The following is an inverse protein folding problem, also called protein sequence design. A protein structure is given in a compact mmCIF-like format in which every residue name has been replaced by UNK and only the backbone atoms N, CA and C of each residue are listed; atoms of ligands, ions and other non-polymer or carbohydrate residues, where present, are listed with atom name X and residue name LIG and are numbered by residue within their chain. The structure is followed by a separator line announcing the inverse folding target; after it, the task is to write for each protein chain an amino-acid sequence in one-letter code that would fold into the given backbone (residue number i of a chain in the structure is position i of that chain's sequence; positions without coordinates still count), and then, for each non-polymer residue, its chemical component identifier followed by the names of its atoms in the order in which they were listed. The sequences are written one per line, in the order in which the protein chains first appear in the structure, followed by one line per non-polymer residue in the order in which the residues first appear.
data_IF_085265867520
#
_entry.id   IF_085265867520
#
_cell.length_a   1.000
_cell.length_b   1.000
_cell.length_c   1.000
_cell.angle_alpha   90.00
_cell.angle_beta   90.00
_cell.angle_gamma   90.00
#
_symmetry.space_group_name_H-M   'P 1'
#
loop_
_entity.id
_entity.type
_entity.pdbx_description
1 polymer ?
#
# COMPACT_ATOMS: atom_id res chain seq x y z
N UNK A 1 -56.76 52.86 12.44
CA UNK A 1 -55.64 52.01 12.18
C UNK A 1 -54.30 52.05 12.95
N UNK A 2 -54.82 52.05 14.65
CA UNK A 2 -53.43 52.39 15.62
C UNK A 2 -52.10 51.51 15.71
N UNK A 3 -50.83 52.27 15.21
CA UNK A 3 -49.79 51.62 15.20
C UNK A 3 -49.80 51.59 16.63
N UNK A 4 -49.57 50.41 17.37
CA UNK A 4 -49.02 49.64 18.55
C UNK A 4 -47.47 50.30 18.34
N UNK A 5 -47.52 51.74 19.29
CA UNK A 5 -45.88 51.24 19.37
C UNK A 5 -45.27 50.68 20.78
N UNK A 6 -44.91 49.56 19.93
CA UNK A 6 -43.97 48.47 20.52
C UNK A 6 -42.83 49.21 21.74
N UNK A 7 -42.92 48.93 22.91
CA UNK A 7 -41.87 49.25 23.98
C UNK A 7 -40.35 48.78 23.22
N UNK A 8 -39.68 49.74 23.05
CA UNK A 8 -38.13 49.41 22.96
C UNK A 8 -37.74 48.70 23.24
N UNK A 9 -38.07 48.75 24.78
CA UNK A 9 -37.26 47.07 25.40
C UNK A 9 -38.19 45.97 24.64
N UNK A 10 -38.97 45.68 24.23
CA UNK A 10 -39.13 44.65 23.55
C UNK A 10 -38.25 44.36 21.92
N UNK A 11 -38.42 45.19 21.46
CA UNK A 11 -37.40 45.13 20.43
C UNK A 11 -35.65 44.67 20.21
N UNK A 12 -35.45 45.43 21.55
CA UNK A 12 -33.65 45.13 21.87
C UNK A 12 -34.26 43.28 22.46
N UNK A 13 -34.91 43.24 23.00
CA UNK A 13 -35.10 41.58 23.69
C UNK A 13 -34.99 40.73 22.47
N UNK A 14 -35.60 41.27 21.96
CA UNK A 14 -36.08 40.17 20.17
C UNK A 14 -34.83 40.17 19.58
N UNK A 15 -33.89 41.53 19.40
CA UNK A 15 -32.38 41.13 18.23
C UNK A 15 -31.91 40.57 19.23
N UNK A 16 -31.25 40.96 20.91
CA UNK A 16 -30.28 39.81 21.23
C UNK A 16 -31.25 38.43 21.17
N UNK A 17 -31.92 38.24 21.89
CA UNK A 17 -32.91 36.61 21.10
C UNK A 17 -32.50 36.50 20.20
N UNK A 18 -32.49 36.93 18.51
CA UNK A 18 -31.93 36.45 17.94
C UNK A 18 -30.53 35.94 17.24
N UNK A 19 -29.89 37.51 18.06
CA UNK A 19 -28.32 37.15 17.75
C UNK A 19 -28.05 36.12 18.18
N UNK A 20 -28.67 35.72 19.85
CA UNK A 20 -28.32 34.77 20.45
C UNK A 20 -28.52 33.49 19.48
N UNK A 21 -29.52 33.20 19.10
CA UNK A 21 -30.11 32.18 18.31
C UNK A 21 -28.82 31.84 17.20
N UNK A 22 -29.09 32.83 16.61
CA UNK A 22 -27.85 32.61 15.37
C UNK A 22 -26.26 32.52 16.02
N UNK A 23 -25.75 33.02 16.71
CA UNK A 23 -24.67 32.11 17.48
C UNK A 23 -24.99 31.11 17.77
N UNK A 24 -25.86 30.63 18.22
CA UNK A 24 -26.39 29.21 18.76
C UNK A 24 -26.27 28.11 17.67
N UNK A 25 -26.80 28.79 16.18
CA UNK A 25 -26.87 28.06 14.93
C UNK A 25 -25.46 27.85 14.49
N UNK A 26 -25.05 29.29 14.85
CA UNK A 26 -23.10 29.10 13.79
C UNK A 26 -21.92 28.06 14.79
N UNK A 27 -22.37 27.81 16.10
CA UNK A 27 -22.06 26.99 16.96
C UNK A 27 -22.25 25.82 16.23
N UNK A 28 -23.38 25.27 16.91
CA UNK A 28 -23.52 23.88 16.51
C UNK A 28 -23.01 23.87 14.72
N UNK A 29 -23.33 24.48 13.72
CA UNK A 29 -22.68 24.09 12.60
C UNK A 29 -21.26 23.81 12.24
N UNK A 30 -20.91 24.91 12.54
CA UNK A 30 -19.36 24.68 13.35
C UNK A 30 -18.73 23.49 13.82
N UNK A 31 -19.54 22.95 14.93
CA UNK A 31 -19.52 21.33 15.63
C UNK A 31 -19.43 20.40 15.01
N UNK A 32 -20.70 20.43 13.51
CA UNK A 32 -21.43 19.57 12.83
C UNK A 32 -20.17 19.37 11.60
N UNK A 33 -19.84 20.48 11.07
CA UNK A 33 -18.25 20.54 10.28
C UNK A 33 -16.88 19.83 11.04
N UNK A 34 -16.92 20.12 12.60
CA UNK A 34 -15.49 19.52 13.08
C UNK A 34 -15.73 18.14 13.02
N UNK A 35 -17.13 17.68 13.57
CA UNK A 35 -17.42 16.01 13.63
C UNK A 35 -17.51 15.53 12.32
N UNK A 36 -17.64 15.89 11.10
CA UNK A 36 -17.91 15.28 9.73
C UNK A 36 -16.53 15.63 9.41
N UNK A 37 -15.83 16.25 9.92
CA UNK A 37 -14.18 16.25 9.25
C UNK A 37 -12.98 15.04 9.74
N UNK A 38 -13.43 14.97 11.27
CA UNK A 38 -13.06 13.91 11.97
C UNK A 38 -13.40 12.65 11.98
N UNK A 39 -14.94 12.47 11.49
CA UNK A 39 -14.86 11.13 10.62
C UNK A 39 -14.45 11.10 9.61
N UNK A 40 -14.03 12.11 8.70
CA UNK A 40 -13.43 11.53 7.47
C UNK A 40 -11.54 11.46 7.58
N UNK A 41 -11.15 12.36 8.70
CA UNK A 41 -9.51 11.79 9.13
C UNK A 41 -9.78 10.40 10.20
N UNK A 42 -10.61 10.13 10.94
CA UNK A 42 -10.97 8.51 11.14
C UNK A 42 -11.03 7.30 10.02
N UNK A 43 -11.61 7.52 9.07
CA UNK A 43 -11.61 6.57 8.04
C UNK A 43 -10.50 6.81 7.08
N UNK A 44 -9.82 7.65 6.84
CA UNK A 44 -8.71 7.56 6.07
C UNK A 44 -7.30 7.12 7.29
N UNK A 45 -7.52 7.85 8.45
CA UNK A 45 -6.47 6.87 9.40
C UNK A 45 -6.66 5.38 9.30
N UNK A 46 -7.68 4.28 9.56
CA UNK A 46 -7.86 2.92 9.44
C UNK A 46 -7.52 2.51 7.95
N UNK A 47 -7.19 3.16 7.24
CA UNK A 47 -7.00 2.77 5.49
C UNK A 47 -5.58 2.98 5.95
N UNK A 48 -4.73 4.40 5.36
CA UNK A 48 -3.73 4.73 5.50
C UNK A 48 -2.98 4.29 6.38
N UNK A 49 -2.65 4.19 7.43
CA UNK A 49 -1.78 3.82 8.09
C UNK A 49 -1.25 2.65 8.27
N UNK A 50 -2.39 1.53 8.06
CA UNK A 50 -1.78 0.21 7.86
C UNK A 50 -1.33 -0.29 6.59
N UNK A 51 -2.06 0.59 6.07
CA UNK A 51 -1.43 0.22 4.30
C UNK A 51 0.10 0.84 4.22
N UNK A 52 0.32 2.13 4.48
CA UNK A 52 1.75 2.45 4.96
C UNK A 52 2.99 1.39 5.48
N UNK A 53 2.25 1.28 6.99
CA UNK A 53 3.31 -0.13 7.30
C UNK A 53 3.11 -1.51 6.71
N UNK A 54 2.41 -1.93 5.95
CA UNK A 54 2.19 -2.67 4.95
C UNK A 54 3.38 -2.75 3.82
N UNK A 55 3.54 -1.69 3.46
CA UNK A 55 4.11 -1.22 2.08
C UNK A 55 5.56 -0.98 2.22
N UNK A 56 5.92 -0.32 3.59
CA UNK A 56 7.17 -0.34 4.62
C UNK A 56 7.62 -1.55 4.56
N UNK A 57 7.13 -2.37 4.98
CA UNK A 57 7.51 -3.88 5.55
C UNK A 57 7.78 -4.45 4.10
N UNK A 58 6.65 -4.17 2.99
CA UNK A 58 6.93 -5.08 2.09
C UNK A 58 8.37 -4.70 0.76
N UNK A 59 8.70 -3.45 0.98
CA UNK A 59 9.73 -2.68 1.09
C UNK A 59 10.85 -3.40 1.76
N UNK A 60 11.06 -3.33 3.14
CA UNK A 60 12.21 -3.87 3.69
C UNK A 60 12.36 -5.51 3.13
N UNK A 61 11.64 -6.31 2.90
CA UNK A 61 11.39 -7.49 2.71
C UNK A 61 11.88 -7.73 1.53
N UNK A 62 11.58 -7.09 0.57
CA UNK A 62 12.25 -7.19 -0.50
C UNK A 62 13.02 -6.75 -0.86
N UNK A 63 13.93 -6.15 -0.05
CA UNK A 63 15.33 -5.44 -0.14
C UNK A 63 16.15 -6.90 0.02
N UNK A 64 15.53 -7.63 1.19
CA UNK A 64 16.28 -8.88 1.63
C UNK A 64 16.05 -9.87 0.50
N UNK A 65 15.02 -9.99 0.27
CA UNK A 65 14.98 -11.14 -1.19
C UNK A 65 16.18 -10.92 -2.23
N UNK A 66 16.03 -9.72 -2.51
CA UNK A 66 16.90 -8.87 -3.98
C UNK A 66 18.28 -9.64 -3.68
N UNK A 67 19.10 -8.78 -1.95
CA UNK A 67 19.98 -9.17 -2.06
C UNK A 67 20.72 -10.85 -1.88
N UNK A 68 19.65 -11.47 -1.39
CA UNK A 68 19.60 -12.75 -1.11
C UNK A 68 19.60 -13.62 -2.59
N UNK A 69 18.62 -13.14 -3.28
CA UNK A 69 18.81 -13.18 -4.84
C UNK A 69 19.81 -13.32 -5.71
N UNK A 70 20.45 -11.71 -5.17
CA UNK A 70 21.95 -11.84 -6.22
C UNK A 70 23.33 -12.44 -5.86
N UNK A 71 23.24 -12.89 -4.34
CA UNK A 71 24.22 -13.46 -3.60
C UNK A 71 24.06 -14.67 -4.17
N UNK A 72 22.96 -15.64 -4.03
CA UNK A 72 23.06 -16.77 -4.69
C UNK A 72 22.95 -17.16 -6.14
N UNK A 73 22.85 -15.90 -7.52
CA UNK A 73 22.32 -16.09 -8.34
C UNK A 73 23.16 -15.53 -9.47
N UNK A 74 23.70 -14.22 -8.66
CA UNK A 74 24.30 -12.84 -9.08
C UNK A 74 25.42 -13.84 -9.92
N UNK A 75 25.61 -13.32 -11.47
CA UNK A 75 26.33 -13.94 -12.61
C UNK A 75 28.13 -13.24 -12.37
N UNK A 76 28.23 -12.48 -11.39
CA UNK A 76 29.59 -12.31 -10.74
C UNK A 76 30.22 -13.19 -10.09
N UNK A 77 29.42 -14.43 -9.73
CA UNK A 77 29.73 -16.14 -8.63
C UNK A 77 30.16 -16.80 -9.84
N UNK A 78 29.80 -16.60 -10.82
CA UNK A 78 29.67 -18.29 -11.85
C UNK A 78 30.96 -18.42 -12.17
N UNK A 79 32.25 -17.41 -12.54
CA UNK A 79 33.28 -17.85 -12.59
C UNK A 79 34.37 -18.10 -11.34
N UNK A 80 33.67 -18.13 -10.09
CA UNK A 80 34.28 -18.62 -9.05
C UNK A 80 34.37 -20.33 -8.80
N UNK A 81 35.44 -21.01 -8.85
CA UNK A 81 35.46 -22.46 -8.93
C UNK A 81 35.05 -22.76 -6.89
N UNK A 82 35.06 -22.17 -6.16
CA UNK A 82 34.55 -22.52 -5.31
C UNK A 82 32.90 -21.88 -4.81
N UNK A 83 32.84 -21.49 -5.78
CA UNK A 83 31.74 -20.90 -5.57
C UNK A 83 30.22 -22.22 -6.14
N UNK A 84 29.36 -22.32 -5.33
CA UNK A 84 28.08 -23.29 -5.60
C UNK A 84 26.86 -22.37 -5.05
N UNK A 85 26.28 -22.90 -6.00
CA UNK A 85 24.42 -22.41 -6.37
C UNK A 85 23.95 -23.30 -4.82
N UNK A 86 23.17 -22.44 -4.00
CA UNK A 86 22.67 -22.87 -3.06
C UNK A 86 21.10 -22.72 -3.46
N UNK A 87 19.98 -23.65 -2.75
CA UNK A 87 18.87 -23.09 -3.11
C UNK A 87 18.40 -22.29 -1.94
N UNK A 88 17.35 -21.43 -2.52
CA UNK A 88 16.56 -20.17 -1.54
C UNK A 88 15.81 -20.87 -0.43
N UNK A 89 16.34 -20.07 0.80
CA UNK A 89 15.62 -20.26 1.72
C UNK A 89 14.64 -20.45 2.14
N UNK A 90 13.90 -20.83 2.13
CA UNK A 90 11.80 -21.40 2.37
C UNK A 90 11.65 -20.45 3.16
N UNK A 91 12.51 -19.87 4.20
CA UNK A 91 11.75 -18.49 4.99
C UNK A 91 11.91 -17.26 3.51
N UNK A 92 12.89 -16.76 2.98
CA UNK A 92 12.74 -16.12 2.38
C UNK A 92 11.56 -16.16 1.46
N UNK A 93 10.98 -16.72 0.46
CA UNK A 93 9.84 -17.45 0.17
C UNK A 93 8.59 -17.23 0.64
N UNK A 94 8.77 -17.68 1.52
CA UNK A 94 7.11 -17.49 2.27
C UNK A 94 6.93 -15.74 2.89
N UNK A 95 8.05 -15.52 3.03
CA UNK A 95 7.67 -13.68 3.86
C UNK A 95 7.60 -12.76 2.71
N UNK A 96 7.86 -12.97 1.59
CA UNK A 96 7.00 -11.91 0.70
C UNK A 96 5.83 -12.62 -0.12
N UNK A 97 5.16 -13.99 0.52
CA UNK A 97 4.22 -14.21 0.02
C UNK A 97 3.53 -13.55 1.24
N UNK A 98 3.85 -13.87 2.49
CA UNK A 98 2.75 -13.14 3.67
C UNK A 98 2.82 -11.55 3.66
N UNK A 99 3.35 -11.36 3.03
CA UNK A 99 3.12 -9.51 2.88
C UNK A 99 2.16 -9.62 1.41
N UNK A 100 2.13 -9.98 0.97
CA UNK A 100 0.79 -10.29 -0.60
C UNK A 100 -0.15 -11.14 0.15
N UNK A 101 -0.11 -11.56 0.65
CA UNK A 101 -1.44 -12.15 1.64
C UNK A 101 -2.05 -11.26 2.54
N UNK A 102 -1.30 -10.85 3.37
CA UNK A 102 -1.49 -9.44 4.04
C UNK A 102 -2.34 -8.41 3.60
N UNK A 103 -1.73 -7.74 2.23
CA UNK A 103 -2.10 -6.95 1.97
C UNK A 103 -3.32 -6.80 0.61
N UNK A 104 -3.56 -8.14 0.11
CA UNK A 104 -4.75 -9.32 -0.46
C UNK A 104 -5.78 -9.13 0.93
N UNK A 105 -5.47 -9.61 1.74
CA UNK A 105 -6.94 -9.87 2.95
C UNK A 105 -7.05 -8.01 3.26
N UNK A 106 -5.79 -7.26 3.43
CA UNK A 106 -6.11 -5.95 4.10
C UNK A 106 -7.21 -5.50 3.31
N UNK A 107 -6.83 -5.73 1.85
CA UNK A 107 -7.52 -4.75 0.78
C UNK A 107 -9.22 -5.48 0.38
N UNK A 108 -9.35 -6.48 0.81
CA UNK A 108 -10.75 -7.38 0.79
C UNK A 108 -11.31 -7.38 1.69
N UNK A 109 -10.33 -6.46 2.82
CA UNK A 109 -11.64 -5.57 4.06
C UNK A 109 -12.58 -5.01 3.76
N UNK A 110 -14.01 -5.10 4.30
CA UNK A 110 -14.67 -3.64 3.59
C UNK A 110 -14.47 -2.43 5.23
N UNK A 111 -13.33 -1.87 4.68
CA UNK A 111 -12.47 -0.86 4.94
C UNK A 111 -13.53 0.92 4.53
N UNK A 112 -13.61 1.56 4.99
CA UNK A 112 -13.82 3.10 4.99
C UNK A 112 -13.10 3.94 3.57
N UNK A 113 -13.12 3.21 2.69
CA UNK A 113 -12.29 3.95 1.21
C UNK A 113 -12.89 5.11 0.84
N UNK A 114 -11.52 6.03 0.84
CA UNK A 114 -12.49 6.91 0.22
C UNK A 114 -13.45 7.16 -0.91
N UNK A 115 -13.10 6.11 -2.15
CA UNK A 115 -13.65 5.66 -3.05
C UNK A 115 -13.60 4.22 -3.85
N UNK A 116 -14.69 3.90 -4.31
CA UNK A 116 -14.75 2.09 -4.94
C UNK A 116 -13.11 2.02 -5.88
N UNK A 117 -13.20 3.29 -6.80
CA UNK A 117 -12.00 2.83 -7.55
C UNK A 117 -10.93 2.91 -7.13
N UNK A 118 -10.71 3.80 -6.42
CA UNK A 118 -9.26 3.39 -5.46
C UNK A 118 -9.47 1.99 -5.00
N UNK A 119 -10.13 1.16 -4.75
CA UNK A 119 -9.83 0.15 -3.57
C UNK A 119 -9.97 -1.14 -5.05
N UNK A 120 -10.58 -0.68 -6.11
CA UNK A 120 -10.46 -2.06 -7.18
C UNK A 120 -8.79 -1.51 -7.88
N UNK A 121 -7.91 -0.15 -7.76
CA UNK A 121 -6.87 -0.30 -8.05
C UNK A 121 -6.46 -0.79 -7.65
N UNK A 122 -6.33 -1.14 -5.65
CA UNK A 122 -5.02 -1.60 -5.02
C UNK A 122 -5.64 -3.37 -5.24
N UNK A 123 -7.03 -3.28 -5.64
CA UNK A 123 -6.86 -4.81 -6.07
C UNK A 123 -5.99 -5.54 -7.18
N UNK A 124 -6.39 -4.48 -8.08
CA UNK A 124 -5.26 -4.89 -9.41
C UNK A 124 -4.14 -4.76 -9.11
N UNK A 125 -3.74 -4.13 -8.43
CA UNK A 125 -1.97 -4.05 -7.91
C UNK A 125 -1.87 -4.91 -7.19
N UNK A 126 -1.98 -5.45 -6.37
CA UNK A 126 -2.25 -6.36 -5.58
C UNK A 126 -2.03 -7.92 -6.18
N UNK A 127 -3.27 -8.17 -6.97
CA UNK A 127 -3.33 -9.32 -7.77
C UNK A 127 -2.18 -9.22 -9.11
N UNK A 128 -1.61 -8.05 -9.09
CA UNK A 128 -0.35 -7.91 -10.17
C UNK A 128 0.72 -8.30 -9.74
N UNK A 129 0.71 -7.48 -8.51
CA UNK A 129 2.09 -7.96 -7.54
C UNK A 129 2.18 -9.41 -7.12
N UNK A 130 0.85 -10.39 -7.07
CA UNK A 130 1.55 -12.04 -6.85
C UNK A 130 1.68 -12.32 -7.78
N UNK A 131 1.45 -12.15 -8.96
CA UNK A 131 1.16 -12.41 -10.34
C UNK A 131 2.90 -12.60 -10.72
N UNK A 132 3.53 -11.30 -10.38
CA UNK A 132 4.75 -11.06 -11.01
C UNK A 132 5.74 -11.74 -9.56
N UNK A 133 5.59 -12.00 -8.75
CA UNK A 133 6.14 -12.69 -7.41
C UNK A 133 6.12 -14.31 -8.12
N UNK A 134 4.97 -14.70 -9.15
CA UNK A 134 4.75 -16.46 -8.83
C UNK A 134 6.24 -16.57 -10.10
N UNK A 135 5.76 -15.47 -11.05
CA UNK A 135 6.72 -15.26 -12.27
C UNK A 135 8.67 -15.38 -12.03
N UNK A 136 8.76 -14.64 -11.06
CA UNK A 136 9.65 -14.52 -10.38
C UNK A 136 10.23 -15.84 -9.41
N UNK A 137 9.58 -16.19 -8.65
CA UNK A 137 9.76 -18.33 -8.28
C UNK A 137 9.91 -18.79 -9.55
N UNK A 138 9.14 -18.94 -10.68
CA UNK A 138 9.24 -20.11 -11.88
C UNK A 138 10.62 -19.65 -12.21
N UNK A 139 11.17 -18.27 -12.82
CA UNK A 139 12.11 -18.18 -13.28
C UNK A 139 13.52 -18.69 -12.18
N UNK A 140 13.35 -18.40 -11.11
CA UNK A 140 14.30 -18.22 -10.31
C UNK A 140 14.48 -20.24 -10.43
N UNK A 141 13.72 -21.05 -9.81
CA UNK A 141 13.52 -22.19 -10.02
C UNK A 141 14.57 -22.96 -10.83
N UNK A 142 14.22 -22.27 -12.23
CA UNK A 142 14.57 -22.45 -13.54
C UNK A 142 16.09 -22.48 -13.69
N UNK A 143 16.51 -21.06 -13.24
CA UNK A 143 17.92 -20.47 -13.13
C UNK A 143 18.52 -21.41 -12.13
N UNK A 144 18.21 -21.50 -10.94
CA UNK A 144 18.88 -22.95 -10.09
C UNK A 144 19.08 -23.98 -10.50
N UNK A 145 18.09 -24.70 -10.67
CA UNK A 145 18.27 -26.22 -11.66
C UNK A 145 19.19 -26.15 -12.96
N UNK A 146 19.18 -25.13 -13.67
CA UNK A 146 20.46 -25.03 -14.64
C UNK A 146 21.81 -24.51 -13.79
N UNK A 147 21.66 -23.97 -13.26
CA UNK A 147 22.65 -23.46 -11.89
C UNK A 147 24.01 -24.89 -11.09
N UNK A 148 22.55 -25.64 -10.81
CA UNK A 148 22.83 -26.56 -10.26
C UNK A 148 23.25 -28.30 -10.93
N UNK A 149 22.86 -28.00 -11.99
CA UNK A 149 23.25 -29.13 -13.39
C UNK A 149 24.60 -28.85 -14.23
N UNK A 150 25.29 -27.39 -13.75
CA UNK A 150 26.31 -26.80 -14.85
C UNK A 150 25.93 -26.97 -16.26
N UNK A 151 24.85 -26.56 -16.84
CA UNK A 151 24.04 -25.93 -17.97
C UNK A 151 24.57 -24.50 -17.90
N UNK A 152 25.76 -24.33 -17.95
CA UNK A 152 26.24 -23.15 -18.22
C UNK A 152 24.91 -22.15 -19.44
N UNK A 153 24.90 -23.03 -20.34
CA UNK A 153 23.70 -22.07 -21.97
C UNK A 153 22.93 -22.32 -21.46
N UNK A 154 22.56 -22.55 -20.63
CA UNK A 154 20.99 -22.62 -19.78
C UNK A 154 20.78 -21.52 -19.19
N UNK A 155 21.99 -21.73 -18.30
CA UNK A 155 21.95 -20.78 -17.25
C UNK A 155 22.06 -19.01 -17.85
N UNK A 156 22.91 -18.73 -18.75
CA UNK A 156 23.39 -17.52 -19.52
C UNK A 156 21.99 -17.37 -20.25
N UNK A 157 20.75 -18.24 -20.88
CA UNK A 157 19.79 -17.86 -21.15
C UNK A 157 18.92 -17.51 -20.35
N UNK A 158 18.56 -17.94 -19.03
CA UNK A 158 17.92 -17.82 -18.61
C UNK A 158 18.19 -16.52 -17.06
N UNK A 159 19.36 -16.19 -17.12
CA UNK A 159 19.92 -15.06 -16.46
C UNK A 159 19.27 -13.22 -16.82
N UNK A 160 19.26 -12.92 -18.04
CA UNK A 160 18.56 -11.61 -18.33
C UNK A 160 17.49 -12.04 -18.49
N UNK A 161 16.10 -12.84 -18.41
CA UNK A 161 14.61 -13.27 -18.28
C UNK A 161 14.78 -13.14 -16.72
N UNK A 162 15.50 -13.38 -15.60
CA UNK A 162 15.65 -13.68 -14.22
C UNK A 162 16.11 -12.33 -13.39
N UNK A 163 16.89 -11.54 -14.34
CA UNK A 163 16.63 -10.00 -13.83
C UNK A 163 15.69 -9.51 -14.26
N UNK A 164 14.80 -9.35 -15.35
CA UNK A 164 13.91 -8.68 -15.37
C UNK A 164 12.69 -8.63 -15.09
N UNK A 165 12.48 -10.17 -14.57
CA UNK A 165 11.65 -10.36 -13.82
C UNK A 165 11.84 -9.59 -11.98
N UNK A 166 13.00 -10.09 -12.00
CA UNK A 166 13.19 -9.39 -10.74
C UNK A 166 13.46 -7.51 -10.35
N UNK A 167 13.34 -7.07 -11.39
CA UNK A 167 13.84 -5.20 -11.21
C UNK A 167 12.24 -5.30 -11.61
N UNK A 168 11.36 -6.10 -12.54
CA UNK A 168 9.73 -5.65 -12.80
C UNK A 168 9.31 -6.21 -11.42
N UNK A 169 9.22 -6.41 -10.42
CA UNK A 169 8.46 -7.05 -9.40
C UNK A 169 8.74 -5.99 -8.30
N UNK A 170 10.42 -5.39 -8.11
CA UNK A 170 10.76 -4.22 -7.38
C UNK A 170 10.36 -3.29 -7.98
N UNK A 171 10.16 -3.09 -9.09
CA UNK A 171 9.23 -1.86 -9.37
C UNK A 171 8.07 -1.78 -9.56
N UNK A 172 7.37 -2.98 -9.51
CA UNK A 172 5.72 -3.32 -8.94
C UNK A 172 5.43 -2.83 -7.65
N UNK A 173 6.65 -2.72 -6.91
CA UNK A 173 6.38 -2.73 -5.40
C UNK A 173 6.65 -1.42 -5.24
N UNK A 174 7.38 -0.84 -5.92
CA UNK A 174 7.84 0.53 -5.86
C UNK A 174 7.20 1.58 -6.16
N UNK A 175 6.02 0.83 -7.54
CA UNK A 175 4.91 2.17 -7.85
C UNK A 175 4.18 1.89 -6.51
N UNK A 176 3.41 0.77 -6.30
CA UNK A 176 2.74 0.52 -4.86
C UNK A 176 3.02 1.98 -3.82
N UNK A 177 3.93 1.90 -3.51
CA UNK A 177 4.77 2.77 -2.66
C UNK A 177 4.74 4.49 -2.98
N UNK A 178 4.80 4.78 -4.38
CA UNK A 178 4.93 6.04 -4.91
C UNK A 178 3.44 6.22 -5.19
N UNK A 179 2.50 5.22 -4.87
CA UNK A 179 0.76 6.08 -4.92
C UNK A 179 0.46 6.20 -4.01
N UNK A 180 0.90 5.67 -2.85
CA UNK A 180 0.47 5.65 -1.65
C UNK A 180 1.01 7.24 -1.25
N UNK A 181 2.49 7.46 -1.13
CA UNK A 181 3.05 9.10 -0.88
C UNK A 181 3.01 10.12 -1.38
#
# INVERSE_FOLDING_TARGET
MQLVKGSIRKKILVFVSVFVFLSLLGFTFSLFCISAINQHLDAINEVSIPLGKLFSQMQSDSEILYRELERRFGYSHWQDPHWRVKPIPKWIGTLVDQEIEKAEIFINRDLPWQNRETREDWKFWVQSLKKNNQILKDTTIKLFEALESKDETRGVQLYPKWIEDLENFKQKINSGISEYE
#
